data_IF_513518937989
#
_entry.id   IF_513518937989
#
_cell.length_a   1.000
_cell.length_b   1.000
_cell.length_c   1.000
_cell.angle_alpha   90.00
_cell.angle_beta   90.00
_cell.angle_gamma   90.00
#
_symmetry.space_group_name_H-M   'P 1'
#
loop_
_entity.id
_entity.type
_entity.pdbx_description
1 polymer ?
#
# COMPACT_ATOMS: atom_id res chain seq x y z
N UNK A 1 -22.92 -17.88 -9.99
CA UNK A 1 -23.40 -18.65 -8.56
C UNK A 1 -24.81 -17.86 -7.95
N UNK A 2 -25.07 -18.80 -7.01
CA UNK A 2 -26.67 -18.49 -6.78
C UNK A 2 -26.67 -17.68 -5.66
N UNK A 3 -27.29 -16.62 -5.01
CA UNK A 3 -27.59 -15.72 -4.20
C UNK A 3 -27.85 -16.10 -2.81
N UNK A 4 -28.07 -17.72 -2.86
CA UNK A 4 -28.07 -17.91 -1.21
C UNK A 4 -27.75 -19.21 -0.88
N UNK A 5 -26.79 -18.89 0.00
CA UNK A 5 -26.19 -20.02 1.23
C UNK A 5 -25.60 -19.13 2.39
N UNK A 6 -25.01 -18.29 2.34
CA UNK A 6 -23.88 -17.20 3.22
C UNK A 6 -25.06 -16.81 4.21
N UNK A 7 -24.45 -17.10 5.13
CA UNK A 7 -25.72 -15.97 6.29
C UNK A 7 -24.40 -14.69 6.19
N UNK A 8 -24.85 -13.74 6.11
CA UNK A 8 -24.40 -12.46 5.89
C UNK A 8 -22.87 -12.12 6.91
N UNK A 9 -21.79 -11.87 6.06
CA UNK A 9 -20.27 -11.77 7.58
C UNK A 9 -21.10 -10.85 8.39
N UNK A 10 -21.57 -9.80 8.13
CA UNK A 10 -22.19 -9.11 9.60
C UNK A 10 -23.53 -9.82 10.39
N UNK A 11 -23.80 -10.95 10.13
CA UNK A 11 -24.84 -11.63 10.81
C UNK A 11 -23.94 -13.20 11.81
N UNK A 12 -23.06 -13.42 10.84
CA UNK A 12 -21.88 -14.11 11.54
C UNK A 12 -21.00 -13.59 12.90
N UNK A 13 -20.69 -12.52 12.33
CA UNK A 13 -19.98 -12.01 13.69
C UNK A 13 -20.66 -11.84 14.67
N UNK A 14 -21.78 -10.84 14.51
CA UNK A 14 -22.85 -11.10 15.65
C UNK A 14 -23.20 -12.11 17.00
N UNK A 15 -23.40 -13.17 15.96
CA UNK A 15 -23.69 -14.15 16.41
C UNK A 15 -22.57 -14.48 17.66
N UNK A 16 -21.08 -14.73 16.78
CA UNK A 16 -19.95 -14.79 17.40
C UNK A 16 -19.87 -14.13 18.97
N UNK A 17 -20.22 -12.68 18.51
CA UNK A 17 -20.40 -11.86 19.41
C UNK A 17 -20.72 -11.99 20.77
N UNK A 18 -22.51 -12.11 20.42
CA UNK A 18 -23.10 -12.81 21.36
C UNK A 18 -22.53 -14.20 21.94
N UNK A 19 -22.12 -14.82 21.31
CA UNK A 19 -21.59 -16.17 22.22
C UNK A 19 -20.42 -16.03 22.98
N UNK A 20 -19.89 -15.46 22.82
CA UNK A 20 -18.40 -14.66 23.10
C UNK A 20 -19.09 -13.89 24.77
N UNK A 21 -19.96 -12.79 24.46
CA UNK A 21 -20.30 -12.00 25.44
C UNK A 21 -20.94 -12.85 26.33
N UNK A 22 -21.93 -13.98 26.32
CA UNK A 22 -22.23 -14.65 26.87
C UNK A 22 -21.23 -15.68 28.00
N UNK A 23 -20.29 -16.33 26.95
CA UNK A 23 -19.32 -17.09 27.70
C UNK A 23 -18.18 -16.53 28.41
N UNK A 24 -17.71 -15.30 28.06
CA UNK A 24 -16.93 -14.71 29.18
C UNK A 24 -17.23 -12.99 29.65
N UNK A 25 -18.48 -13.51 30.74
CA UNK A 25 -19.20 -12.54 31.47
C UNK A 25 -18.34 -12.01 32.60
N UNK A 26 -17.33 -12.70 32.61
CA UNK A 26 -15.95 -11.97 33.23
C UNK A 26 -14.94 -10.73 32.89
N UNK A 27 -15.01 -10.40 31.41
CA UNK A 27 -14.49 -9.66 30.73
C UNK A 27 -15.21 -8.48 30.52
N UNK A 28 -14.29 -7.28 31.00
CA UNK A 28 -14.98 -5.38 31.08
C UNK A 28 -15.14 -5.68 29.43
N UNK A 29 -14.27 -5.30 28.41
CA UNK A 29 -14.70 -4.99 27.37
C UNK A 29 -14.20 -6.29 26.03
N UNK A 30 -15.08 -6.68 24.85
CA UNK A 30 -15.27 -7.67 24.06
C UNK A 30 -15.05 -7.28 22.66
N UNK A 31 -13.92 -7.24 21.26
CA UNK A 31 -14.25 -6.84 20.63
C UNK A 31 -14.00 -8.06 19.43
N UNK A 32 -14.47 -8.38 18.29
CA UNK A 32 -14.45 -9.54 17.08
C UNK A 32 -13.97 -8.85 15.90
N UNK A 33 -13.20 -8.81 15.67
CA UNK A 33 -12.97 -8.38 13.62
C UNK A 33 -12.55 -9.87 12.90
N UNK A 34 -13.52 -9.37 11.82
CA UNK A 34 -13.26 -9.91 10.80
C UNK A 34 -12.87 -9.69 9.25
N UNK A 35 -11.52 -10.55 8.47
CA UNK A 35 -11.32 -10.05 7.39
C UNK A 35 -11.41 -10.79 6.36
N UNK A 36 -11.64 -11.19 4.99
CA UNK A 36 -11.75 -11.96 3.96
C UNK A 36 -12.21 -11.38 2.97
N UNK A 37 -10.84 -11.77 1.93
CA UNK A 37 -10.22 -11.52 0.49
C UNK A 37 -10.85 -12.98 -0.16
N UNK A 38 -11.24 -12.20 -1.35
CA UNK A 38 -11.10 -12.92 -2.61
C UNK A 38 -10.75 -13.06 -3.52
N UNK A 39 -10.04 -14.15 -4.75
CA UNK A 39 -9.36 -13.10 -5.45
C UNK A 39 -9.70 -14.31 -6.25
N UNK A 40 -9.96 -14.34 -7.66
CA UNK A 40 -10.00 -14.97 -8.65
C UNK A 40 -9.09 -14.33 -10.33
N UNK A 41 -8.36 -15.24 -10.47
CA UNK A 41 -6.88 -14.99 -11.64
C UNK A 41 -6.90 -15.98 -12.77
N UNK A 42 -6.64 -15.45 -13.74
CA UNK A 42 -6.65 -16.02 -15.47
C UNK A 42 -5.21 -15.30 -15.75
N UNK A 43 -4.20 -16.55 -15.72
CA UNK A 43 -2.82 -16.13 -16.29
C UNK A 43 -2.89 -16.90 -17.76
N UNK A 44 -2.13 -16.53 -18.43
CA UNK A 44 -1.97 -17.02 -20.10
C UNK A 44 -0.42 -17.11 -20.22
N UNK A 45 0.18 -18.37 -20.24
CA UNK A 45 1.04 -18.24 -21.48
C UNK A 45 1.37 -19.46 -23.10
N UNK A 46 2.21 -18.73 -23.43
CA UNK A 46 1.76 -19.52 -24.93
C UNK A 46 0.43 -19.29 -25.88
N UNK A 47 0.05 -18.61 -25.75
CA UNK A 47 -1.27 -17.80 -26.06
C UNK A 47 -2.54 -19.17 -25.63
N UNK A 48 -2.25 -19.56 -24.36
CA UNK A 48 -3.54 -20.07 -24.07
C UNK A 48 -3.41 -19.78 -22.26
N UNK A 49 -4.76 -20.32 -21.74
CA UNK A 49 -4.86 -20.18 -20.28
C UNK A 49 -4.07 -21.62 -19.76
N UNK A 50 -2.90 -20.62 -18.78
CA UNK A 50 -1.69 -21.18 -18.51
C UNK A 50 -2.45 -22.05 -17.05
N UNK A 51 -3.13 -20.58 -16.10
CA UNK A 51 -3.28 -20.80 -15.04
C UNK A 51 -4.66 -20.03 -14.51
N UNK A 52 -5.27 -20.94 -14.07
CA UNK A 52 -7.34 -20.21 -13.22
C UNK A 52 -7.73 -20.69 -11.81
N UNK A 53 -7.17 -19.45 -11.37
CA UNK A 53 -6.57 -19.24 -9.88
C UNK A 53 -8.85 -18.78 -8.93
N UNK A 54 -9.33 -19.64 -8.11
CA UNK A 54 -10.06 -18.99 -7.50
C UNK A 54 -9.77 -19.14 -5.82
N UNK A 55 -9.59 -18.20 -5.34
CA UNK A 55 -9.45 -18.99 -3.69
C UNK A 55 -10.16 -17.72 -2.90
N UNK A 56 -10.21 -18.13 -1.85
CA UNK A 56 -10.84 -16.85 -0.73
C UNK A 56 -9.99 -17.73 0.58
N UNK A 57 -9.97 -16.62 1.11
CA UNK A 57 -8.64 -16.21 2.72
C UNK A 57 -9.60 -15.31 3.49
N UNK A 58 -9.67 -16.38 4.98
CA UNK A 58 -9.47 -14.87 5.85
C UNK A 58 -10.13 -15.56 7.10
N UNK A 59 -10.20 -15.02 8.02
CA UNK A 59 -10.69 -15.33 9.64
C UNK A 59 -11.06 -14.43 10.22
N UNK A 60 -11.25 -14.89 11.57
CA UNK A 60 -11.90 -14.06 12.30
C UNK A 60 -10.68 -13.48 14.01
N UNK A 61 -10.61 -12.66 14.09
CA UNK A 61 -10.03 -12.20 15.51
C UNK A 61 -10.52 -11.33 16.59
N UNK A 62 -10.22 -12.47 17.92
CA UNK A 62 -11.12 -11.77 18.99
C UNK A 62 -10.24 -11.23 19.77
N UNK A 63 -10.32 -10.00 20.57
CA UNK A 63 -9.81 -9.44 21.20
C UNK A 63 -10.66 -8.73 23.28
N UNK A 64 -10.11 -9.45 24.10
CA UNK A 64 -10.67 -9.17 25.23
C UNK A 64 -9.68 -8.38 25.87
N UNK A 65 -10.25 -7.56 27.01
CA UNK A 65 -9.42 -6.43 27.83
C UNK A 65 -10.49 -6.92 29.52
N UNK A 66 -9.40 -6.96 30.05
CA UNK A 66 -9.74 -6.83 31.62
C UNK A 66 -8.54 -6.48 32.27
N UNK A 67 -9.19 -5.09 33.34
CA UNK A 67 -7.62 -4.82 33.79
C UNK A 67 -7.03 -4.25 33.63
N UNK A 68 -7.37 -3.94 32.02
CA UNK A 68 -6.22 -3.28 31.13
C UNK A 68 -5.60 -3.98 30.39
N UNK A 69 -5.53 -5.14 30.87
CA UNK A 69 -4.94 -6.29 29.85
C UNK A 69 -5.41 -6.85 28.95
N UNK A 70 -4.88 -6.65 27.78
CA UNK A 70 -5.43 -7.43 26.48
C UNK A 70 -4.65 -8.83 26.09
N UNK A 71 -5.78 -9.30 25.76
CA UNK A 71 -5.59 -11.11 25.00
C UNK A 71 -6.19 -10.71 23.59
N UNK A 72 -5.80 -12.11 23.28
CA UNK A 72 -6.09 -11.95 22.01
C UNK A 72 -5.73 -13.24 21.02
N UNK A 73 -6.54 -13.88 20.14
CA UNK A 73 -6.52 -14.55 19.54
C UNK A 73 -7.35 -15.19 18.31
N UNK A 74 -7.75 -15.94 17.43
CA UNK A 74 -7.98 -16.02 16.12
C UNK A 74 -8.48 -17.55 15.49
N UNK A 75 -9.18 -17.04 14.31
CA UNK A 75 -9.44 -18.21 13.62
C UNK A 75 -9.31 -18.31 12.40
N UNK A 76 -9.35 -19.11 11.70
CA UNK A 76 -9.58 -19.13 10.42
C UNK A 76 -10.66 -19.60 9.65
N UNK A 77 -11.65 -20.35 10.40
CA UNK A 77 -12.85 -21.14 10.38
C UNK A 77 -13.95 -19.80 10.48
N UNK A 78 -14.03 -19.65 8.78
CA UNK A 78 -15.36 -18.73 8.69
C UNK A 78 -16.74 -19.17 8.73
N UNK A 79 -16.42 -20.14 8.30
CA UNK A 79 -17.99 -20.75 7.56
C UNK A 79 -18.63 -21.93 7.96
N UNK A 80 -17.69 -22.39 8.89
CA UNK A 80 -17.73 -24.04 9.74
C UNK A 80 -18.01 -23.60 11.37
N UNK A 81 -18.24 -24.64 12.34
CA UNK A 81 -18.32 -25.02 13.35
C UNK A 81 -17.10 -24.45 14.16
N UNK A 82 -16.77 -22.90 14.85
CA UNK A 82 -15.91 -22.24 15.15
C UNK A 82 -16.38 -22.97 16.68
N UNK A 83 -14.85 -23.42 17.32
CA UNK A 83 -14.76 -23.64 18.70
C UNK A 83 -14.59 -22.49 19.71
N UNK A 84 -15.90 -22.01 20.07
CA UNK A 84 -15.63 -20.45 20.50
C UNK A 84 -15.38 -20.50 22.04
N UNK A 85 -15.42 -21.45 22.64
CA UNK A 85 -14.39 -21.68 23.86
C UNK A 85 -12.67 -21.90 23.82
N UNK A 86 -12.57 -22.53 22.83
CA UNK A 86 -11.11 -22.14 22.16
C UNK A 86 -10.67 -21.12 22.36
N UNK A 87 -11.13 -20.25 21.25
CA UNK A 87 -11.32 -19.00 21.06
C UNK A 87 -11.13 -17.64 22.04
N UNK A 88 -11.86 -18.26 23.22
CA UNK A 88 -12.15 -17.19 24.35
C UNK A 88 -10.52 -18.13 25.30
N UNK A 89 -10.72 -19.21 25.31
CA UNK A 89 -10.03 -19.51 26.42
C UNK A 89 -8.38 -19.56 25.92
N UNK A 90 -7.92 -19.50 24.42
CA UNK A 90 -6.64 -18.63 23.96
C UNK A 90 -6.36 -17.16 24.19
N UNK A 91 -7.26 -16.12 23.96
CA UNK A 91 -7.72 -15.35 24.34
C UNK A 91 -7.14 -14.35 25.93
N UNK A 92 -7.96 -15.81 26.75
CA UNK A 92 -7.54 -15.19 28.47
C UNK A 92 -6.37 -16.05 28.38
N UNK A 93 -5.53 -16.93 27.64
CA UNK A 93 -3.90 -17.33 28.29
C UNK A 93 -3.18 -15.68 27.57
N UNK A 94 -3.25 -15.34 26.36
CA UNK A 94 -2.99 -14.34 26.27
C UNK A 94 -2.69 -13.00 27.46
N UNK A 95 -4.30 -13.38 27.86
CA UNK A 95 -4.65 -11.92 28.66
C UNK A 95 -3.77 -12.14 30.04
N UNK A 96 -3.50 -13.17 30.49
CA UNK A 96 -2.86 -14.13 31.56
C UNK A 96 -1.42 -13.26 31.43
N UNK A 97 -1.09 -13.54 30.70
CA UNK A 97 0.54 -13.23 30.15
C UNK A 97 0.85 -11.75 29.84
N UNK A 98 -0.26 -10.66 29.45
CA UNK A 98 -0.22 -9.26 29.22
C UNK A 98 0.18 -8.46 30.51
N UNK A 99 0.61 -7.06 29.99
CA UNK A 99 1.37 -6.04 30.70
C UNK A 99 -0.23 -5.39 31.33
N UNK A 100 -0.68 -4.75 32.31
CA UNK A 100 -1.59 -4.02 32.32
C UNK A 100 -1.48 -2.16 32.32
N UNK A 101 -2.49 -1.77 31.23
CA UNK A 101 -2.13 -0.57 30.93
C UNK A 101 -3.53 0.13 31.34
N UNK A 102 -4.40 0.27 32.27
CA UNK A 102 -5.81 0.16 32.75
C UNK A 102 -5.95 2.02 31.61
N UNK A 103 -5.35 2.71 31.45
CA UNK A 103 -5.42 4.24 30.98
C UNK A 103 -5.18 3.97 29.18
N UNK A 104 -4.76 3.26 29.00
CA UNK A 104 -4.55 3.00 27.79
C UNK A 104 -5.07 2.25 26.45
N UNK A 105 -5.20 0.52 27.40
CA UNK A 105 -6.05 -0.48 26.97
C UNK A 105 -7.35 -0.27 26.90
N UNK A 106 -8.19 0.82 26.43
CA UNK A 106 -9.43 0.63 25.95
C UNK A 106 -10.10 0.69 24.36
N UNK A 107 -11.45 -0.08 24.23
CA UNK A 107 -11.87 -0.03 22.92
C UNK A 107 -12.21 1.21 22.68
N UNK A 108 -12.81 1.72 21.49
CA UNK A 108 -13.40 2.56 20.58
C UNK A 108 -14.52 2.64 20.97
N UNK A 109 -15.15 4.09 21.35
CA UNK A 109 -16.57 3.86 21.61
C UNK A 109 -17.18 4.39 20.45
N UNK A 110 -18.28 4.05 20.11
CA UNK A 110 -18.94 4.42 18.69
C UNK A 110 -19.03 5.81 18.49
N UNK A 111 -18.80 5.96 17.28
CA UNK A 111 -19.39 7.43 16.54
C UNK A 111 -20.80 7.30 16.21
N UNK A 112 -21.46 8.45 16.47
CA UNK A 112 -23.03 8.78 16.00
C UNK A 112 -23.25 8.93 14.13
N UNK A 113 -21.75 9.29 13.46
CA UNK A 113 -21.82 9.35 11.86
C UNK A 113 -21.73 7.71 11.24
N UNK A 114 -22.75 7.79 10.40
CA UNK A 114 -23.24 6.26 9.70
C UNK A 114 -22.67 7.01 8.29
N UNK A 115 -22.22 8.03 7.96
CA UNK A 115 -21.61 8.19 6.12
C UNK A 115 -20.62 7.51 5.78
N UNK A 116 -21.40 6.14 5.11
CA UNK A 116 -20.28 5.16 4.43
C UNK A 116 -20.44 5.23 2.83
N UNK A 117 -18.80 5.14 2.47
CA UNK A 117 -19.17 4.93 0.71
C UNK A 117 -19.11 3.63 0.33
N UNK A 118 -19.76 3.18 -0.44
CA UNK A 118 -20.30 1.83 -1.63
C UNK A 118 -18.81 2.34 -2.41
N UNK A 119 -18.15 1.26 -2.28
CA UNK A 119 -16.60 0.83 -2.81
C UNK A 119 -16.63 -0.20 -3.64
N UNK A 120 -17.87 -0.74 -4.63
CA UNK A 120 -18.20 -2.21 -4.92
C UNK A 120 -18.44 -1.55 -6.28
N UNK A 121 -17.32 -1.52 -7.30
CA UNK A 121 -17.49 -1.01 -8.65
C UNK A 121 -18.36 -2.66 -9.41
N UNK A 122 -19.67 -1.84 -9.64
CA UNK A 122 -20.61 -3.21 -10.37
C UNK A 122 -19.97 -3.74 -11.45
N UNK A 123 -18.98 -2.85 -12.54
CA UNK A 123 -18.40 -3.34 -13.76
C UNK A 123 -17.84 -4.30 -13.45
N UNK A 124 -16.16 -4.27 -12.61
CA UNK A 124 -15.69 -5.24 -12.62
C UNK A 124 -16.44 -6.62 -11.79
N UNK A 125 -17.30 -6.51 -11.43
CA UNK A 125 -17.97 -8.04 -11.20
C UNK A 125 -18.70 -8.39 -12.03
N UNK A 126 -19.23 -7.36 -12.96
CA UNK A 126 -20.52 -8.14 -14.01
C UNK A 126 -19.26 -8.15 -15.54
N UNK A 127 -17.99 -8.54 -15.04
CA UNK A 127 -16.98 -9.08 -16.29
C UNK A 127 -17.20 -10.27 -15.90
N UNK A 128 -17.48 -11.62 -16.80
CA UNK A 128 -17.76 -12.56 -17.38
C UNK A 128 -16.62 -13.41 -17.38
N UNK A 129 -16.01 -14.59 -17.39
CA UNK A 129 -14.83 -15.56 -17.28
C UNK A 129 -14.59 -15.61 -18.69
N UNK A 130 -15.09 -15.64 -19.27
CA UNK A 130 -15.02 -15.71 -21.32
C UNK A 130 -14.73 -14.14 -21.24
N UNK A 131 -14.48 -12.79 -20.72
CA UNK A 131 -14.25 -11.83 -21.00
C UNK A 131 -12.98 -11.33 -20.39
N UNK A 132 -12.76 -11.89 -18.78
CA UNK A 132 -11.97 -12.20 -18.66
C UNK A 132 -10.19 -12.99 -18.71
N UNK A 133 -10.77 -14.32 -19.46
CA UNK A 133 -9.77 -14.88 -20.41
C UNK A 133 -9.53 -13.96 -21.79
N UNK A 134 -10.06 -13.74 -22.74
CA UNK A 134 -9.95 -12.52 -23.79
C UNK A 134 -9.14 -11.33 -23.33
N UNK A 135 -9.22 -10.79 -22.08
CA UNK A 135 -8.59 -10.11 -21.97
C UNK A 135 -7.03 -10.23 -21.29
N UNK A 136 -6.85 -11.45 -20.83
CA UNK A 136 -5.59 -11.59 -20.90
C UNK A 136 -4.90 -12.26 -21.62
N UNK A 137 -5.42 -13.16 -22.83
CA UNK A 137 -4.98 -13.30 -24.36
C UNK A 137 -4.20 -11.96 -24.81
N UNK A 138 -5.50 -11.30 -25.04
CA UNK A 138 -5.07 -10.04 -25.66
C UNK A 138 -3.51 -9.40 -25.10
N UNK A 139 -3.48 -9.52 -23.74
CA UNK A 139 -2.62 -8.66 -23.13
C UNK A 139 -0.90 -9.24 -23.82
N UNK A 140 -1.04 -11.09 -23.82
CA UNK A 140 0.01 -11.75 -23.58
C UNK A 140 0.15 -11.46 -25.67
N UNK A 141 -0.76 -11.26 -26.43
CA UNK A 141 -0.77 -11.23 -28.01
C UNK A 141 -0.06 -9.44 -28.54
N UNK A 142 -0.54 -8.68 -27.19
CA UNK A 142 -0.09 -7.16 -27.91
C UNK A 142 1.40 -7.23 -27.19
N UNK A 143 1.62 -7.89 -26.23
CA UNK A 143 3.12 -7.67 -25.70
C UNK A 143 4.31 -8.72 -26.56
N UNK A 144 3.73 -9.88 -27.53
CA UNK A 144 4.64 -10.34 -28.43
C UNK A 144 4.89 -9.18 -29.85
N UNK A 145 3.35 -8.37 -30.13
CA UNK A 145 3.52 -7.60 -31.60
C UNK A 145 4.14 -6.63 -31.19
N UNK A 146 4.73 -5.68 -30.19
CA UNK A 146 5.41 -4.64 -30.69
C UNK A 146 6.69 -4.80 -30.78
N UNK A 147 7.50 -5.44 -30.34
CA UNK A 147 9.27 -5.43 -30.57
C UNK A 147 9.64 -7.32 -30.79
N UNK A 148 10.18 -7.32 -32.09
CA UNK A 148 10.61 -8.37 -32.20
C UNK A 148 11.53 -9.16 -31.33
N UNK A 149 12.48 -8.46 -30.74
CA UNK A 149 13.19 -8.77 -29.84
C UNK A 149 12.55 -9.48 -28.43
N UNK A 150 11.23 -9.31 -28.14
CA UNK A 150 10.29 -9.98 -27.15
C UNK A 150 10.59 -11.76 -27.59
N UNK A 151 11.59 -12.27 -26.84
CA UNK A 151 11.57 -13.91 -27.13
C UNK A 151 10.19 -14.74 -26.41
N UNK A 152 10.01 -14.17 -25.20
CA UNK A 152 9.04 -15.06 -24.34
C UNK A 152 8.44 -13.98 -23.29
N UNK A 153 6.92 -14.27 -23.31
CA UNK A 153 5.74 -14.02 -22.46
C UNK A 153 6.14 -14.77 -21.36
N UNK A 154 6.53 -15.16 -20.06
CA UNK A 154 6.56 -15.76 -18.86
C UNK A 154 5.30 -15.86 -18.36
N UNK A 155 4.25 -14.71 -18.23
CA UNK A 155 3.32 -14.69 -17.54
C UNK A 155 2.91 -12.89 -17.79
N UNK A 156 1.19 -13.42 -18.37
CA UNK A 156 0.69 -12.44 -18.53
C UNK A 156 -1.03 -12.27 -17.89
N UNK A 157 -1.67 -11.66 -17.44
CA UNK A 157 -3.44 -11.32 -17.87
C UNK A 157 -3.51 -10.55 -16.33
N UNK A 158 -4.48 -10.96 -15.57
CA UNK A 158 -4.89 -10.67 -14.94
C UNK A 158 -5.58 -11.24 -13.11
N UNK A 159 -6.23 -10.52 -12.59
CA UNK A 159 -6.71 -10.82 -11.38
C UNK A 159 -7.62 -9.40 -10.91
N UNK A 160 -8.58 -10.36 -10.33
CA UNK A 160 -10.11 -9.77 -9.41
C UNK A 160 -10.25 -10.06 -8.04
N UNK A 161 -10.19 -9.48 -6.88
CA UNK A 161 -10.18 -9.26 -5.90
C UNK A 161 -11.48 -8.27 -5.26
N UNK A 162 -11.93 -9.40 -4.18
CA UNK A 162 -13.07 -8.56 -3.20
C UNK A 162 -12.46 -9.11 -2.06
N UNK A 163 -12.70 -7.89 -0.84
CA UNK A 163 -12.79 -7.77 0.43
C UNK A 163 -13.73 -7.56 1.09
N UNK A 164 -13.93 -8.20 2.43
CA UNK A 164 -14.43 -7.64 3.21
C UNK A 164 -14.04 -7.62 4.78
N UNK A 165 -14.26 -6.87 5.33
CA UNK A 165 -13.74 -6.46 7.12
C UNK A 165 -15.62 -6.12 7.72
N UNK A 166 -15.41 -6.41 8.89
CA UNK A 166 -16.33 -6.65 9.83
C UNK A 166 -15.99 -6.10 11.31
N UNK A 167 -16.34 -5.32 11.89
CA UNK A 167 -16.36 -5.14 13.26
C UNK A 167 -17.32 -4.93 14.70
N UNK A 168 -17.24 -5.70 15.27
CA UNK A 168 -18.04 -5.65 16.70
C UNK A 168 -17.50 -5.37 18.04
N UNK A 169 -17.88 -4.69 18.37
CA UNK A 169 -17.30 -4.09 20.38
C UNK A 169 -18.52 -4.33 20.97
N UNK A 170 -17.75 -4.16 22.38
CA UNK A 170 -18.90 -3.70 23.61
C UNK A 170 -19.23 -2.31 24.33
N UNK A 171 -18.80 -1.74 23.33
CA UNK A 171 -18.83 -0.23 23.60
C UNK A 171 -19.69 0.62 22.21
N UNK A 172 -20.67 -0.46 21.17
CA UNK A 172 -21.16 -0.36 20.36
C UNK A 172 -21.18 -0.25 19.07
N UNK A 173 -19.83 -0.78 18.79
CA UNK A 173 -19.29 -0.97 17.05
C UNK A 173 -19.86 -1.77 16.68
N UNK A 174 -20.38 -1.56 15.13
CA UNK A 174 -21.01 -3.10 14.61
C UNK A 174 -20.60 -1.94 13.06
N UNK A 175 -19.90 -2.78 12.37
CA UNK A 175 -19.54 -2.14 10.84
C UNK A 175 -19.13 -3.01 10.15
N UNK A 176 -19.71 -2.96 8.64
CA UNK A 176 -19.11 -3.50 7.82
C UNK A 176 -18.72 -2.55 6.53
N UNK A 177 -17.74 -3.03 5.53
CA UNK A 177 -17.01 -2.83 4.79
C UNK A 177 -16.71 -3.38 3.78
N UNK A 178 -16.96 -3.69 2.63
CA UNK A 178 -16.93 -4.37 1.37
C UNK A 178 -16.47 -3.42 0.27
N UNK A 179 -15.37 -3.58 -0.33
CA UNK A 179 -14.86 -3.64 -1.76
C UNK A 179 -14.28 -4.11 -2.55
N UNK A 180 -13.94 -3.84 -3.60
CA UNK A 180 -13.48 -4.30 -4.98
C UNK A 180 -12.06 -3.95 -5.77
N UNK A 181 -11.36 -4.42 -6.87
CA UNK A 181 -10.07 -4.18 -7.24
C UNK A 181 -10.31 -5.54 -8.61
N UNK A 182 -9.53 -4.49 -9.57
CA UNK A 182 -9.02 -5.45 -10.67
C UNK A 182 -7.31 -5.12 -10.80
N UNK A 183 -6.68 -6.04 -11.05
CA UNK A 183 -5.14 -5.93 -11.41
C UNK A 183 -4.96 -6.67 -12.76
N UNK A 184 -4.31 -5.91 -13.79
CA UNK A 184 -3.45 -6.36 -14.86
C UNK A 184 -2.11 -6.51 -14.67
N UNK A 185 -1.21 -7.49 -15.45
CA UNK A 185 0.07 -7.90 -14.98
C UNK A 185 0.19 -8.36 -16.77
N UNK A 186 1.69 -7.64 -16.78
CA UNK A 186 2.78 -9.15 -17.85
C UNK A 186 4.07 -8.89 -17.49
N UNK A 187 4.74 -10.18 -18.27
CA UNK A 187 5.93 -10.37 -18.04
C UNK A 187 6.82 -10.54 -19.21
N UNK A 188 7.76 -9.78 -19.62
CA UNK A 188 8.46 -9.67 -20.46
C UNK A 188 9.99 -9.92 -20.64
N UNK A 189 10.53 -11.05 -21.68
CA UNK A 189 11.67 -11.76 -21.98
C UNK A 189 12.07 -10.55 -23.20
N UNK A 190 13.06 -9.88 -23.01
CA UNK A 190 13.80 -8.75 -24.24
C UNK A 190 15.10 -9.95 -24.67
N UNK A 191 15.41 -10.40 -25.92
CA UNK A 191 17.04 -10.58 -26.07
C UNK A 191 17.44 -9.64 -27.30
N UNK A 192 18.96 -9.56 -27.21
CA UNK A 192 19.18 -9.19 -28.61
C UNK A 192 20.75 -9.58 -28.40
N UNK A 193 21.64 -10.06 -29.44
CA UNK A 193 22.45 -10.66 -29.32
C UNK A 193 22.71 -11.92 -28.12
N UNK A 194 23.71 -12.04 -27.24
CA UNK A 194 23.73 -12.00 -26.02
C UNK A 194 23.20 -11.48 -24.85
N UNK A 195 22.77 -10.46 -24.89
CA UNK A 195 21.71 -9.71 -23.94
C UNK A 195 20.89 -10.10 -23.80
N UNK A 196 19.97 -10.80 -22.34
CA UNK A 196 19.13 -10.83 -22.30
C UNK A 196 18.30 -9.77 -21.11
N UNK A 197 17.60 -9.49 -20.89
CA UNK A 197 16.87 -8.76 -19.88
C UNK A 197 15.07 -9.24 -19.82
N UNK A 198 14.83 -8.91 -18.08
CA UNK A 198 13.66 -9.25 -18.52
C UNK A 198 12.86 -7.74 -17.52
N UNK A 199 11.18 -7.73 -17.90
CA UNK A 199 10.82 -6.49 -16.99
C UNK A 199 9.36 -7.44 -16.45
N UNK A 200 8.64 -6.70 -15.64
CA UNK A 200 7.73 -6.94 -14.76
C UNK A 200 7.06 -5.91 -14.62
N UNK A 201 5.45 -5.78 -14.83
CA UNK A 201 4.49 -4.33 -14.42
C UNK A 201 3.04 -5.06 -14.35
N UNK A 202 2.73 -4.42 -13.49
CA UNK A 202 1.33 -4.74 -13.25
C UNK A 202 0.48 -3.15 -12.46
N UNK A 203 -0.55 -3.33 -13.19
CA UNK A 203 -2.09 -2.17 -13.30
C UNK A 203 -2.64 -2.50 -12.44
N UNK A 204 -3.04 -1.83 -11.51
CA UNK A 204 -4.24 -2.04 -10.45
C UNK A 204 -5.28 -0.76 -10.21
N UNK A 205 -6.15 -1.24 -10.85
CA UNK A 205 -7.32 0.16 -10.15
C UNK A 205 -9.22 -0.20 -9.38
N UNK A 206 -9.68 0.26 -8.93
CA UNK A 206 -10.89 0.18 -8.20
C UNK A 206 -12.39 0.23 -9.31
N UNK A 207 -11.53 0.58 -11.41
CA UNK A 207 -12.47 0.50 -11.47
C UNK A 207 -12.14 -0.82 -12.91
N UNK A 208 -13.06 -0.95 -13.84
CA UNK A 208 -12.78 -1.84 -14.72
C UNK A 208 -12.18 -0.97 -16.31
N UNK A 209 -11.75 0.01 -16.32
CA UNK A 209 -11.35 0.63 -17.05
C UNK A 209 -9.66 0.39 -17.27
N UNK A 210 -9.35 -0.15 -18.70
CA UNK A 210 -7.52 -1.02 -18.90
C UNK A 210 -6.98 -0.49 -20.28
N UNK A 211 -6.41 0.73 -20.29
CA UNK A 211 -5.61 0.81 -21.40
C UNK A 211 -4.42 -0.25 -21.90
N UNK A 212 -4.84 -1.30 -22.69
CA UNK A 212 -4.09 -2.44 -22.79
C UNK A 212 -2.73 -1.70 -23.49
N UNK A 213 -2.67 -0.57 -24.74
CA UNK A 213 -1.89 -0.55 -25.46
C UNK A 213 -1.11 0.29 -24.66
N UNK A 214 -1.17 1.61 -23.42
CA UNK A 214 -0.77 2.43 -23.40
C UNK A 214 0.25 1.08 -22.01
N UNK A 215 -0.31 0.44 -21.34
CA UNK A 215 -0.02 -0.37 -20.47
C UNK A 215 1.49 -1.69 -21.36
N UNK A 216 1.03 -2.32 -22.24
CA UNK A 216 1.77 -3.38 -23.27
C UNK A 216 2.82 -2.27 -23.23
N UNK A 217 2.98 -1.48 -24.01
CA UNK A 217 3.75 -0.44 -24.61
C UNK A 217 5.05 0.14 -23.81
N UNK A 218 4.38 0.28 -22.29
CA UNK A 218 5.36 0.79 -21.13
C UNK A 218 6.15 -0.55 -20.74
N UNK A 219 5.52 -1.76 -20.91
CA UNK A 219 6.23 -3.01 -20.19
C UNK A 219 7.47 -3.52 -21.70
N UNK A 220 7.33 -2.69 -22.94
CA UNK A 220 7.97 -3.72 -24.02
C UNK A 220 9.17 -2.50 -23.75
N UNK A 221 8.92 -1.15 -23.96
CA UNK A 221 9.66 -0.05 -23.74
C UNK A 221 10.65 -0.17 -22.70
N UNK A 222 10.54 -1.11 -21.58
CA UNK A 222 11.17 -0.66 -20.73
C UNK A 222 12.25 -1.87 -20.96
N UNK A 223 11.95 -3.17 -21.12
CA UNK A 223 12.96 -4.28 -21.00
C UNK A 223 13.54 -3.64 -23.01
N UNK A 224 13.29 -3.20 -23.58
CA UNK A 224 14.10 -3.25 -24.83
C UNK A 224 15.01 -2.14 -24.41
N UNK A 225 14.89 -0.81 -24.06
CA UNK A 225 15.35 0.07 -23.76
C UNK A 225 16.65 -0.70 -22.70
N UNK A 226 16.56 -1.25 -22.11
CA UNK A 226 17.36 -2.20 -21.08
C UNK A 226 18.57 -2.96 -21.78
N UNK A 227 18.87 -3.22 -22.95
CA UNK A 227 19.56 -4.17 -23.73
C UNK A 227 20.39 -3.11 -24.23
N UNK A 228 20.25 -1.67 -24.77
CA UNK A 228 21.29 -0.77 -24.48
C UNK A 228 22.04 -0.07 -23.62
N UNK A 229 21.83 -0.49 -22.23
CA UNK A 229 21.90 0.00 -21.09
C UNK A 229 23.94 0.13 -21.05
N UNK A 230 24.21 1.80 -20.65
CA UNK A 230 25.50 1.73 -20.26
C UNK A 230 26.18 2.17 -18.98
N UNK A 231 27.28 2.02 -18.93
CA UNK A 231 27.70 2.03 -17.25
C UNK A 231 27.62 3.95 -17.04
N UNK A 232 27.13 4.08 -15.90
CA UNK A 232 27.69 5.72 -15.62
C UNK A 232 28.48 6.12 -14.61
N UNK A 233 29.43 6.92 -14.46
CA UNK A 233 30.40 7.02 -13.38
C UNK A 233 29.82 7.12 -11.95
N UNK A 234 30.23 6.81 -10.71
CA UNK A 234 30.35 7.13 -9.72
C UNK A 234 30.47 8.64 -9.47
N UNK A 235 29.69 9.18 -8.58
CA UNK A 235 29.86 10.40 -8.17
C UNK A 235 28.67 11.27 -8.01
N UNK A 236 27.68 13.03 -7.74
CA UNK A 236 27.33 13.61 -7.39
C UNK A 236 26.46 13.59 -8.53
N UNK A 237 24.84 13.48 -8.45
CA UNK A 237 23.96 13.99 -9.58
C UNK A 237 22.96 14.59 -9.00
N UNK A 238 22.68 15.72 -9.94
CA UNK A 238 21.20 15.99 -9.68
C UNK A 238 20.03 15.62 -10.68
N UNK A 239 19.10 14.88 -9.84
CA UNK A 239 18.59 13.77 -10.15
C UNK A 239 17.02 14.39 -10.27
N UNK A 240 16.11 13.96 -11.14
CA UNK A 240 14.74 13.65 -11.26
C UNK A 240 14.21 12.46 -10.47
N UNK A 241 13.46 11.97 -9.46
CA UNK A 241 12.80 10.99 -9.09
C UNK A 241 11.37 10.73 -9.98
N UNK A 242 11.27 9.88 -11.13
CA UNK A 242 10.00 9.35 -11.19
C UNK A 242 8.87 9.31 -10.53
N UNK A 243 7.27 9.40 -10.68
CA UNK A 243 6.23 9.58 -9.50
C UNK A 243 6.34 8.14 -8.99
N UNK A 244 7.00 7.06 -9.94
CA UNK A 244 7.58 5.50 -9.45
C UNK A 244 8.50 5.65 -8.54
N UNK A 245 9.41 6.14 -9.07
CA UNK A 245 11.02 5.81 -7.68
C UNK A 245 10.71 6.98 -6.39
N UNK A 246 10.05 7.98 -6.56
CA UNK A 246 9.60 9.15 -5.26
C UNK A 246 8.14 8.02 -4.38
N UNK A 247 7.42 7.11 -4.90
CA UNK A 247 6.35 6.71 -4.30
C UNK A 247 7.14 5.40 -3.53
N UNK A 248 8.27 4.72 -4.33
CA UNK A 248 8.76 3.75 -3.85
C UNK A 248 9.87 4.18 -2.30
N UNK A 249 10.37 5.65 -2.59
CA UNK A 249 11.53 5.81 -1.37
C UNK A 249 10.58 6.11 -0.28
N UNK A 250 9.30 6.98 -0.82
CA UNK A 250 8.49 6.98 0.12
C UNK A 250 8.04 6.27 0.86
N UNK A 251 7.51 5.11 0.50
CA UNK A 251 7.05 4.03 0.81
C UNK A 251 7.51 3.44 1.54
N UNK A 252 9.13 3.28 1.91
CA UNK A 252 10.28 2.55 2.16
C UNK A 252 10.32 3.09 3.70
N UNK A 253 9.66 4.37 3.90
CA UNK A 253 9.26 5.36 5.62
C UNK A 253 8.38 5.88 5.76
N UNK A 254 7.17 5.20 4.92
CA UNK A 254 6.04 5.79 5.88
C UNK A 254 5.92 5.23 7.54
N UNK A 255 6.59 4.05 8.02
CA UNK A 255 6.69 3.81 9.25
C UNK A 255 6.83 4.78 9.98
N UNK A 256 8.18 5.63 9.88
CA UNK A 256 8.31 7.49 10.00
C UNK A 256 7.35 7.95 10.88
N UNK A 257 6.26 7.68 10.30
CA UNK A 257 4.93 8.70 10.95
C UNK A 257 3.91 8.19 11.67
N UNK A 258 4.09 6.47 11.73
CA UNK A 258 3.74 6.00 13.52
C UNK A 258 4.29 6.22 14.68
N UNK A 259 2.79 7.42 15.16
CA UNK A 259 3.38 7.25 16.96
C UNK A 259 3.75 6.16 17.74
N UNK A 260 3.45 4.85 17.16
CA UNK A 260 3.90 4.13 18.09
C UNK A 260 5.53 3.87 18.07
N UNK A 261 6.04 3.91 16.46
CA UNK A 261 7.79 3.77 16.70
C UNK A 261 8.48 5.12 17.09
N UNK A 262 7.52 6.50 16.83
CA UNK A 262 7.93 7.86 17.72
C UNK A 262 8.11 7.37 19.16
N UNK A 263 7.02 6.91 19.76
CA UNK A 263 7.15 6.21 21.82
C UNK A 263 7.70 5.46 21.61
N UNK A 264 8.18 4.16 21.05
CA UNK A 264 9.10 3.75 21.04
C UNK A 264 10.53 4.52 20.49
N UNK A 265 10.73 5.36 20.27
CA UNK A 265 12.42 6.01 19.94
C UNK A 265 13.01 5.15 18.92
N UNK A 266 11.82 4.66 17.85
CA UNK A 266 12.23 3.69 16.84
C UNK A 266 12.12 4.94 15.12
N UNK A 267 11.66 5.91 15.62
CA UNK A 267 11.22 7.08 14.54
C UNK A 267 12.32 8.05 14.79
N UNK A 268 13.20 8.93 13.29
CA UNK A 268 13.73 10.27 13.00
C UNK A 268 13.05 11.12 13.39
N UNK A 269 11.04 10.78 13.61
CA UNK A 269 10.14 11.94 13.48
C UNK A 269 9.80 12.62 15.16
N UNK A 270 10.59 12.02 15.61
CA UNK A 270 10.54 11.90 17.37
C UNK A 270 10.70 13.32 17.93
N UNK A 271 10.65 14.15 18.24
CA UNK A 271 10.52 15.44 18.67
C UNK A 271 10.15 16.82 17.61
N UNK A 272 9.66 16.17 16.38
CA UNK A 272 9.72 17.29 15.37
C UNK A 272 8.48 17.77 14.66
N UNK A 273 7.05 17.63 15.56
CA UNK A 273 5.94 18.40 15.70
C UNK A 273 6.42 19.47 15.35
N UNK A 274 5.33 19.89 14.55
CA UNK A 274 5.76 21.68 14.60
C UNK A 274 6.98 22.13 13.69
N UNK A 275 8.08 20.85 13.48
CA UNK A 275 9.62 21.33 12.91
C UNK A 275 8.78 21.24 11.38
N UNK A 276 10.24 22.11 10.70
CA UNK A 276 10.13 21.70 9.28
C UNK A 276 11.16 20.79 8.87
N UNK A 277 10.79 19.89 8.26
CA UNK A 277 11.30 18.54 8.16
C UNK A 277 11.42 18.26 6.62
N UNK A 278 11.27 19.27 5.87
CA UNK A 278 11.31 18.78 4.17
C UNK A 278 11.02 20.32 3.30
N UNK A 279 11.02 20.55 2.31
CA UNK A 279 11.39 21.58 1.76
C UNK A 279 9.58 22.44 1.45
N UNK A 280 9.81 23.89 1.53
CA UNK A 280 8.25 24.25 1.45
C UNK A 280 7.59 24.40 0.53
N UNK A 281 7.62 23.42 -0.70
CA UNK A 281 7.01 22.83 -1.72
C UNK A 281 6.36 21.63 -1.01
N UNK A 282 6.57 20.76 -0.28
CA UNK A 282 6.69 19.59 -0.34
C UNK A 282 5.20 19.69 0.99
N UNK A 283 3.98 18.94 0.52
CA UNK A 283 2.97 18.90 1.22
C UNK A 283 2.57 17.22 1.57
N UNK A 284 2.33 16.84 2.21
CA UNK A 284 1.48 15.45 2.98
C UNK A 284 0.40 14.93 3.04
N UNK A 285 -0.54 14.34 2.56
CA UNK A 285 -1.82 14.27 3.58
C UNK A 285 -2.20 12.63 3.12
N UNK A 286 -3.12 12.00 4.03
CA UNK A 286 -3.50 11.15 4.08
C UNK A 286 -5.17 11.29 3.94
N UNK A 287 -5.21 10.75 2.76
CA UNK A 287 -7.04 10.73 2.43
C UNK A 287 -7.57 9.39 2.22
N UNK A 288 -8.63 8.97 3.46
CA UNK A 288 -8.76 7.74 3.69
C UNK A 288 -10.17 7.71 2.18
N UNK A 289 -10.80 8.34 2.10
CA UNK A 289 -11.81 8.15 0.76
C UNK A 289 -11.21 9.08 -0.39
N UNK A 290 -10.74 8.44 -1.22
CA UNK A 290 -9.87 9.08 -2.87
C UNK A 290 -10.65 8.62 -4.05
N UNK A 291 -11.08 9.28 -4.96
CA UNK A 291 -11.32 8.54 -6.26
C UNK A 291 -10.45 7.70 -6.74
N UNK A 292 -10.43 6.61 -7.23
CA UNK A 292 -10.10 5.03 -7.42
C UNK A 292 -9.06 4.80 -6.51
N UNK A 293 -9.18 5.31 -5.25
CA UNK A 293 -7.91 4.79 -4.29
C UNK A 293 -8.15 3.71 -3.85
N UNK A 294 -6.84 2.80 -3.70
CA UNK A 294 -6.94 1.18 -3.94
C UNK A 294 -6.71 0.97 -1.67
N UNK A 295 -6.76 1.99 -1.12
CA UNK A 295 -6.46 1.82 0.32
C UNK A 295 -7.70 3.09 0.72
N UNK A 296 -8.63 2.83 0.05
CA UNK A 296 -10.44 3.47 0.83
C UNK A 296 -10.72 2.73 1.43
N UNK A 297 -11.06 3.33 2.46
CA UNK A 297 -12.04 2.58 3.85
C UNK A 297 -12.62 3.86 4.53
N UNK A 298 -13.72 3.84 5.37
CA UNK A 298 -14.84 4.16 5.80
C UNK A 298 -13.99 4.23 7.45
N UNK A 299 -13.94 3.08 7.62
CA UNK A 299 -12.83 3.02 9.10
C UNK A 299 -12.16 2.11 9.29
N UNK A 300 -11.27 2.53 10.41
CA UNK A 300 -10.06 1.84 10.61
C UNK A 300 -10.14 0.59 11.14
N UNK A 301 -8.93 0.16 11.49
CA UNK A 301 -8.89 -1.65 12.55
C UNK A 301 -9.43 -1.33 13.55
N UNK A 302 -9.84 -0.65 14.43
CA UNK A 302 -10.44 -0.27 15.33
C UNK A 302 -12.10 0.20 15.24
N UNK A 303 -12.42 0.67 14.11
CA UNK A 303 -14.20 0.97 14.15
C UNK A 303 -13.97 2.49 14.02
N UNK A 304 -12.95 3.07 13.82
CA UNK A 304 -12.65 4.51 14.29
C UNK A 304 -13.40 5.54 13.07
N UNK A 305 -14.60 6.21 12.62
CA UNK A 305 -13.98 6.98 11.01
C UNK A 305 -12.95 7.33 11.16
N UNK A 306 -12.82 7.40 9.74
CA UNK A 306 -11.28 7.43 8.96
C UNK A 306 -11.91 9.04 8.37
N UNK A 307 -10.68 10.37 8.64
CA UNK A 307 -11.22 11.31 8.18
C UNK A 307 -9.38 11.95 7.38
N UNK A 308 -9.53 12.96 6.68
CA UNK A 308 -8.45 13.34 5.87
C UNK A 308 -7.09 13.96 7.12
N UNK A 309 -6.14 13.71 7.49
CA UNK A 309 -5.32 14.01 7.71
C UNK A 309 -4.05 15.30 6.86
N UNK A 310 -3.75 16.45 7.44
CA UNK A 310 -2.63 17.14 6.95
C UNK A 310 -1.38 16.35 7.71
N UNK A 311 -0.44 15.70 7.60
CA UNK A 311 0.72 15.20 7.90
C UNK A 311 1.75 16.53 7.88
N UNK A 312 1.92 17.01 6.66
CA UNK A 312 3.10 17.74 6.35
C UNK A 312 2.46 19.10 5.42
N UNK A 313 2.74 20.45 5.72
CA UNK A 313 2.26 21.27 5.17
C UNK A 313 3.26 22.27 5.06
N UNK A 314 3.75 22.68 3.92
CA UNK A 314 4.70 23.60 3.51
C UNK A 314 6.07 23.06 4.62
N UNK A 315 6.47 22.13 4.46
CA UNK A 315 7.38 21.32 4.59
C UNK A 315 7.35 21.03 6.48
N UNK A 316 6.46 21.34 7.04
CA UNK A 316 6.22 21.29 8.11
C UNK A 316 5.53 19.84 8.92
N UNK A 317 5.78 19.61 9.42
CA UNK A 317 5.31 18.10 10.67
C UNK A 317 4.19 18.98 11.44
N UNK A 318 3.01 18.11 10.91
CA UNK A 318 2.21 18.87 11.98
C UNK A 318 1.60 17.60 12.62
N UNK A 319 1.27 16.35 12.26
CA UNK A 319 0.73 15.29 12.81
C UNK A 319 1.44 14.07 12.71
N UNK A 320 1.90 13.24 13.74
CA UNK A 320 2.08 11.71 13.75
C UNK A 320 0.32 10.85 13.41
N UNK A 321 0.20 10.09 13.10
CA UNK A 321 -0.59 8.97 12.79
C UNK A 321 -0.76 7.94 14.07
N UNK A 322 -1.33 7.80 14.23
CA UNK A 322 -2.43 7.62 16.06
C UNK A 322 -3.68 6.44 15.48
N UNK A 323 -3.42 5.45 16.39
CA UNK A 323 -4.36 4.16 17.01
C UNK A 323 -5.37 5.01 18.06
N UNK A 324 -5.96 4.59 18.77
CA UNK A 324 -6.46 4.68 20.00
C UNK A 324 -5.65 4.79 21.25
N UNK A 325 -4.88 3.66 21.34
CA UNK A 325 -4.18 3.48 22.52
C UNK A 325 -2.77 4.28 22.40
N UNK A 326 -2.12 4.79 21.13
CA UNK A 326 -0.88 5.94 21.16
C UNK A 326 -1.06 7.04 21.55
N UNK A 327 -2.73 7.40 21.08
CA UNK A 327 -3.22 8.60 21.36
C UNK A 327 -4.04 8.71 22.53
N UNK A 328 -4.12 7.77 23.33
CA UNK A 328 -4.17 8.17 24.70
C UNK A 328 -2.94 8.52 25.24
N UNK A 329 -1.71 7.70 25.29
CA UNK A 329 -0.77 7.75 25.45
C UNK A 329 0.13 9.67 25.59
N UNK A 330 -0.03 10.26 24.60
CA UNK A 330 -0.26 11.07 24.36
C UNK A 330 -0.93 12.21 24.67
N UNK A 331 -2.59 11.62 25.17
CA UNK A 331 -3.33 12.82 25.72
C UNK A 331 -4.42 13.63 24.46
N UNK A 332 -4.08 12.56 23.63
CA UNK A 332 -4.97 13.38 21.90
C UNK A 332 -6.09 12.40 21.59
N UNK A 333 -6.80 12.84 20.47
CA UNK A 333 -7.66 11.52 20.03
C UNK A 333 -6.93 10.76 18.87
N UNK A 334 -7.40 10.06 18.49
CA UNK A 334 -7.24 9.10 17.64
C UNK A 334 -7.33 9.74 16.40
N UNK A 335 -6.15 9.91 14.85
CA UNK A 335 -6.31 9.93 14.15
C UNK A 335 -7.24 9.69 13.09
N UNK A 336 -7.47 8.02 13.66
CA UNK A 336 -8.34 6.84 12.86
C UNK A 336 -7.37 6.34 12.06
N UNK A 337 -5.90 5.94 11.92
CA UNK A 337 -4.63 4.98 11.49
C UNK A 337 -5.00 3.42 12.12
N UNK A 338 -5.44 3.14 12.62
CA UNK A 338 -5.24 1.53 13.32
C UNK A 338 -5.15 0.80 12.34
N UNK A 339 -4.35 0.07 11.96
CA UNK A 339 -4.17 -1.11 10.94
C UNK A 339 -4.13 -2.65 11.58
N UNK A 340 -5.06 -3.78 11.05
CA UNK A 340 -4.81 -5.01 10.90
C UNK A 340 -5.36 -6.02 9.92
N UNK A 341 -4.64 -6.79 10.22
CA UNK A 341 -5.38 -8.27 10.01
C UNK A 341 -6.20 -8.89 11.17
N UNK A 342 -6.85 -9.83 10.56
CA UNK A 342 -7.55 -10.52 11.63
C UNK A 342 -6.69 -11.47 12.59
N UNK A 343 -5.34 -12.12 12.31
CA UNK A 343 -4.42 -12.67 13.32
C UNK A 343 -3.17 -11.65 13.92
N UNK A 344 -3.24 -10.23 13.99
CA UNK A 344 -2.53 -9.18 14.16
C UNK A 344 -2.88 -8.77 14.94
N UNK A 345 -2.24 -8.40 16.06
CA UNK A 345 -2.34 -6.61 17.21
C UNK A 345 -2.80 -5.83 15.85
N UNK A 346 -3.28 -4.81 16.57
CA UNK A 346 -3.01 -3.43 16.58
C UNK A 346 -2.17 -2.52 15.91
N UNK A 347 -1.55 -2.41 14.76
CA UNK A 347 -0.48 -1.73 13.82
C UNK A 347 -1.11 -0.06 13.62
N UNK A 348 -0.33 0.55 13.01
CA UNK A 348 -0.67 2.06 12.53
C UNK A 348 -0.17 1.88 10.98
N UNK A 349 -1.47 2.49 10.10
CA UNK A 349 -0.61 2.68 8.81
C UNK A 349 -1.38 3.46 8.16
N UNK A 350 -1.07 4.46 7.12
CA UNK A 350 -1.88 5.44 6.04
C UNK A 350 -2.64 4.70 5.69
N UNK A 351 -3.46 5.28 4.89
CA UNK A 351 -4.86 4.83 4.08
C UNK A 351 -3.99 5.25 2.23
N UNK A 352 -4.88 6.24 1.78
CA UNK A 352 -4.06 6.99 0.46
C UNK A 352 -3.05 8.12 1.45
N UNK A 353 -2.06 7.39 1.06
CA UNK A 353 -0.40 8.78 1.74
C UNK A 353 -0.24 9.63 0.01
N UNK A 354 -0.65 10.95 0.01
CA UNK A 354 -0.61 11.90 -1.10
C UNK A 354 0.59 12.73 -1.08
N UNK A 355 1.67 12.71 -1.29
CA UNK A 355 2.42 13.92 -1.82
C UNK A 355 1.89 14.75 -3.01
N UNK A 356 1.50 15.81 -2.58
CA UNK A 356 0.98 16.60 -3.49
C UNK A 356 1.70 16.85 -4.80
N UNK A 357 0.58 17.07 -5.49
CA UNK A 357 1.59 17.61 -7.06
C UNK A 357 1.78 19.18 -7.23
N UNK A 358 3.23 19.11 -7.83
CA UNK A 358 3.65 20.80 -8.19
C UNK A 358 3.03 21.26 -9.44
N UNK A 359 3.29 22.21 -10.23
CA UNK A 359 2.75 22.76 -10.94
C UNK A 359 3.61 22.33 -12.76
N UNK A 360 4.66 22.06 -12.71
CA UNK A 360 5.66 21.83 -13.91
C UNK A 360 5.01 20.26 -14.54
N UNK A 361 5.73 20.31 -15.54
CA UNK A 361 5.47 18.86 -16.23
C UNK A 361 6.83 17.92 -16.12
N UNK A 362 7.00 16.75 -16.19
CA UNK A 362 8.54 16.00 -16.13
C UNK A 362 9.39 16.54 -17.04
N UNK A 363 8.80 17.07 -18.14
CA UNK A 363 9.96 17.57 -19.26
C UNK A 363 11.06 18.40 -18.85
N UNK A 364 9.71 19.75 -18.17
CA UNK A 364 10.42 20.63 -17.39
C UNK A 364 11.42 20.65 -16.10
N UNK A 365 10.94 19.62 -15.94
CA UNK A 365 12.59 19.29 -14.39
C UNK A 365 13.08 18.97 -15.21
N UNK A 366 13.40 18.27 -16.30
CA UNK A 366 14.63 17.84 -16.99
C UNK A 366 15.17 18.47 -17.59
N UNK A 367 14.66 19.37 -18.25
CA UNK A 367 14.98 20.88 -18.31
C UNK A 367 15.90 21.41 -17.93
N UNK A 368 16.02 21.45 -16.41
CA UNK A 368 16.07 22.37 -15.71
C UNK A 368 17.62 21.76 -15.10
N UNK A 369 18.17 20.41 -16.29
CA UNK A 369 19.61 19.65 -15.75
C UNK A 369 20.78 19.56 -16.74
N UNK A 370 21.49 20.25 -16.50
CA UNK A 370 22.57 20.39 -17.82
C UNK A 370 23.33 18.98 -17.75
N UNK A 371 23.49 17.99 -16.49
CA UNK A 371 24.25 16.79 -16.23
C UNK A 371 23.82 16.34 -14.96
N UNK A 372 23.05 15.23 -14.76
CA UNK A 372 22.05 14.19 -13.83
C UNK A 372 21.53 12.91 -14.68
N UNK A 373 20.57 12.33 -13.64
CA UNK A 373 19.70 10.89 -14.17
C UNK A 373 18.17 11.34 -13.43
N UNK A 374 17.48 10.71 -14.56
CA UNK A 374 16.26 10.30 -14.50
C UNK A 374 16.19 9.21 -13.63
N UNK A 375 15.80 8.85 -12.32
CA UNK A 375 15.51 7.86 -11.74
C UNK A 375 14.28 7.22 -12.05
N UNK A 376 14.21 6.04 -12.71
CA UNK A 376 13.01 5.28 -12.77
C UNK A 376 12.49 4.28 -12.17
N UNK A 377 13.05 3.94 -11.14
CA UNK A 377 12.49 2.27 -10.13
C UNK A 377 13.92 2.37 -9.21
N UNK A 378 13.79 2.29 -7.92
CA UNK A 378 14.34 1.81 -6.82
C UNK A 378 14.14 0.42 -6.83
N UNK A 379 14.91 -0.28 -6.23
CA UNK A 379 15.36 -1.90 -5.23
C UNK A 379 16.07 -1.77 -4.18
N UNK A 380 15.97 -3.37 -3.52
CA UNK A 380 16.15 -3.35 -2.05
C UNK A 380 15.96 -2.74 -1.07
N UNK A 381 14.35 -2.09 -0.83
CA UNK A 381 14.16 -1.55 -0.09
C UNK A 381 13.79 -2.06 1.37
N UNK A 382 14.11 -3.27 1.75
CA UNK A 382 13.81 -4.18 2.34
C UNK A 382 14.90 -4.89 3.51
N UNK A 383 16.04 -4.12 2.49
CA UNK A 383 17.57 -3.93 2.90
C UNK A 383 18.67 -3.08 3.42
N UNK A 384 17.99 -2.35 2.17
CA UNK A 384 19.07 -0.99 1.63
C UNK A 384 18.39 0.11 2.52
N UNK A 385 17.11 0.21 3.37
CA UNK A 385 17.01 1.69 4.39
C UNK A 385 16.88 1.31 5.92
N UNK A 386 17.29 2.11 6.20
CA UNK A 386 17.40 2.44 8.00
C UNK A 386 16.33 3.17 8.36
N UNK A 387 15.23 2.78 9.07
CA UNK A 387 14.32 3.64 9.48
C UNK A 387 14.53 4.68 10.54
N UNK A 388 15.63 4.33 11.24
CA UNK A 388 16.09 4.78 12.32
C UNK A 388 16.77 6.24 11.89
N UNK A 389 18.22 5.57 11.26
CA UNK A 389 18.90 6.94 10.68
C UNK A 389 18.40 7.82 9.71
N UNK A 390 17.35 7.24 8.94
CA UNK A 390 16.41 7.91 7.84
C UNK A 390 17.51 7.52 6.53
N UNK A 391 18.59 6.82 6.85
CA UNK A 391 19.80 6.46 5.69
C UNK A 391 19.16 5.19 4.51
N UNK A 392 19.78 5.63 3.11
CA UNK A 392 19.09 4.65 1.93
C UNK A 392 20.30 4.43 0.99
N UNK A 393 20.68 2.94 0.91
CA UNK A 393 21.46 2.77 -0.58
C UNK A 393 20.82 1.58 -0.74
N UNK A 394 20.25 1.89 -1.98
CA UNK A 394 19.06 1.10 -3.32
C UNK A 394 19.63 1.14 -4.48
N UNK A 395 20.03 -0.18 -5.30
CA UNK A 395 19.21 -0.58 -6.75
C UNK A 395 18.70 0.93 -7.12
N UNK A 396 19.16 1.09 -8.03
CA UNK A 396 18.29 1.88 -9.19
C UNK A 396 18.72 1.53 -10.55
N UNK A 397 17.28 2.21 -11.57
CA UNK A 397 17.64 1.70 -12.83
C UNK A 397 17.39 3.51 -13.52
N UNK A 398 17.80 3.89 -14.37
CA UNK A 398 17.45 5.09 -15.21
C UNK A 398 17.72 5.48 -16.20
N UNK A 399 17.44 7.08 -16.30
CA UNK A 399 18.40 7.17 -17.78
C UNK A 399 18.69 8.71 -17.61
N UNK A 400 20.27 8.64 -18.21
CA UNK A 400 21.35 9.21 -18.10
C UNK A 400 20.28 10.88 -18.87
N UNK A 401 20.42 12.31 -18.10
CA UNK A 401 20.38 13.35 -18.16
C UNK A 401 21.51 13.95 -19.02
N UNK A 402 21.22 14.63 -19.71
CA UNK A 402 22.42 15.66 -20.65
C UNK A 402 21.57 16.71 -21.60
N UNK A 403 22.48 18.38 -21.02
CA UNK A 403 21.79 19.07 -21.52
C UNK A 403 19.88 19.40 -21.51
N UNK A 404 19.51 19.05 -21.08
CA UNK A 404 18.28 19.47 -20.46
C UNK A 404 17.49 18.21 -21.33
N UNK A 405 18.18 16.91 -21.74
CA UNK A 405 17.56 15.75 -22.34
C UNK A 405 17.90 14.36 -22.06
N UNK A 406 16.90 13.77 -22.54
CA UNK A 406 17.34 11.72 -21.87
C UNK A 406 18.14 11.75 -22.95
N UNK A 407 19.21 11.12 -22.61
CA UNK A 407 20.62 10.53 -23.25
C UNK A 407 20.51 8.84 -23.60
N UNK A 408 20.70 8.41 -22.52
CA UNK A 408 20.84 6.45 -22.69
C UNK A 408 20.21 6.30 -21.76
N UNK A 409 19.90 5.10 -21.52
CA UNK A 409 19.71 4.01 -20.46
C UNK A 409 20.95 3.99 -19.30
N UNK A 410 21.48 4.22 -18.23
CA UNK A 410 22.18 3.51 -17.16
C UNK A 410 22.07 2.39 -17.26
N UNK A 411 23.43 1.12 -17.29
CA UNK A 411 23.19 0.30 -16.43
C UNK A 411 22.84 0.08 -14.80
N UNK A 412 22.11 -0.42 -13.84
CA UNK A 412 22.00 -0.60 -12.27
C UNK A 412 23.21 -0.29 -11.97
N UNK A 413 22.38 1.10 -10.68
CA UNK A 413 23.63 1.57 -9.61
C UNK A 413 23.09 1.89 -8.75
N UNK A 414 23.87 2.37 -7.90
CA UNK A 414 23.60 2.65 -6.39
C UNK A 414 23.45 4.03 -6.36
N UNK A 415 21.90 3.87 -5.42
CA UNK A 415 22.01 5.76 -5.13
C UNK A 415 21.68 5.63 -3.58
N UNK A 416 22.29 6.53 -3.05
CA UNK A 416 22.43 6.66 -1.66
C UNK A 416 22.15 8.17 -0.92
N UNK A 417 21.49 8.21 0.24
CA UNK A 417 21.02 9.52 0.44
C UNK A 417 20.11 8.91 2.36
N UNK A 418 19.66 10.18 2.72
CA UNK A 418 18.66 10.71 3.43
C UNK A 418 17.61 10.91 2.99
N UNK A 419 16.77 10.27 4.10
CA UNK A 419 15.04 10.60 3.06
C UNK A 419 14.81 12.25 3.91
N UNK A 420 15.36 12.59 4.79
CA UNK A 420 14.95 13.84 5.94
C UNK A 420 15.39 14.85 4.45
N UNK A 421 16.92 14.55 4.09
CA UNK A 421 17.79 15.57 3.31
C UNK A 421 16.98 15.63 2.03
N UNK A 422 16.97 14.06 1.32
CA UNK A 422 15.93 14.37 0.33
C UNK A 422 14.91 15.48 -0.02
N UNK A 423 13.80 14.98 1.42
CA UNK A 423 12.50 16.03 1.01
C UNK A 423 12.82 17.12 1.65
N UNK A 424 14.39 17.95 2.33
CA UNK A 424 14.52 18.83 2.30
C UNK A 424 15.39 19.27 1.07
N UNK A 425 16.05 18.77 0.08
CA UNK A 425 16.46 19.14 -1.21
C UNK A 425 15.34 18.73 -2.67
N UNK A 426 14.34 19.04 -2.56
CA UNK A 426 13.08 18.74 -3.42
C UNK A 426 12.96 20.16 -3.63
N UNK A 427 13.73 20.42 -5.28
CA UNK A 427 13.57 22.04 -5.58
C UNK A 427 12.19 21.92 -6.64
N UNK A 428 11.49 20.90 -7.20
CA UNK A 428 10.44 20.87 -8.25
C UNK A 428 9.79 19.89 -7.42
N UNK A 429 8.50 20.03 -8.34
CA UNK A 429 7.84 18.72 -8.29
C UNK A 429 6.74 19.40 -9.80
N UNK A 430 6.59 17.68 -10.38
CA UNK A 430 6.17 18.06 -11.07
C UNK A 430 4.29 17.75 -11.06
N UNK A 431 3.64 17.69 -12.36
CA UNK A 431 1.99 17.06 -11.90
C UNK A 431 1.45 16.01 -13.06
N UNK A 432 2.54 14.91 -12.42
CA UNK A 432 2.31 13.55 -13.04
C UNK A 432 2.29 12.73 -12.06
N UNK A 433 1.29 12.69 -11.00
CA UNK A 433 1.26 11.49 -9.77
C UNK A 433 0.04 10.81 -10.45
N UNK A 434 1.19 9.62 -10.92
CA UNK A 434 0.33 8.04 -11.30
C UNK A 434 -0.80 7.61 -9.65
N UNK A 435 -2.09 7.71 -9.84
CA UNK A 435 -2.88 7.28 -8.89
C UNK A 435 -3.80 5.84 -8.87
N UNK A 436 -3.14 5.43 -9.78
CA UNK A 436 -3.28 3.65 -10.04
C UNK A 436 -2.30 3.03 -9.42
N UNK A 437 -2.44 1.28 -8.61
CA UNK A 437 -1.13 0.61 -8.19
C UNK A 437 -0.90 0.77 -7.05
N UNK A 438 -1.68 1.88 -6.22
CA UNK A 438 -1.29 1.86 -4.92
C UNK A 438 -1.64 2.66 -3.82
N UNK A 439 -1.64 2.93 -2.76
CA UNK A 439 -1.69 3.68 -1.66
C UNK A 439 -0.73 4.76 -1.50
N UNK A 440 0.10 5.20 -2.20
CA UNK A 440 1.00 5.71 -2.04
C UNK A 440 1.21 6.59 -3.11
N UNK A 441 1.04 7.76 -3.68
CA UNK A 441 0.87 8.97 -4.52
C UNK A 441 1.91 9.73 -4.07
N UNK A 442 2.44 9.74 -4.93
CA UNK A 442 4.14 11.13 -5.41
C UNK A 442 3.87 11.56 -6.64
N UNK A 443 4.49 13.12 -7.12
CA UNK A 443 4.58 13.44 -8.80
C UNK A 443 6.05 12.84 -8.89
N UNK A 444 6.55 13.24 -9.95
CA UNK A 444 7.76 13.26 -10.11
C UNK A 444 8.65 14.55 -9.61
N UNK A 445 9.70 14.05 -9.20
CA UNK A 445 10.55 15.12 -8.38
C UNK A 445 11.80 15.81 -8.71
N UNK A 446 12.54 16.57 -8.16
CA UNK A 446 13.72 16.82 -8.77
C UNK A 446 14.42 17.11 -7.42
N UNK A 447 15.01 16.71 -7.53
CA UNK A 447 16.45 16.63 -6.40
C UNK A 447 17.48 17.09 -6.91
N UNK A 448 17.69 18.01 -5.44
CA UNK A 448 19.40 19.47 -5.74
C UNK A 448 20.19 18.27 -6.21
N UNK A 449 20.99 17.00 -5.28
CA UNK A 449 22.32 16.66 -5.19
C UNK A 449 21.64 15.03 -4.58
N UNK A 450 21.96 14.15 -5.37
CA UNK A 450 21.86 12.33 -4.58
C UNK A 450 23.72 12.16 -5.05
N UNK A 451 24.03 10.61 -4.13
CA UNK A 451 25.13 10.36 -3.87
C UNK A 451 24.90 8.83 -5.01
N UNK A 452 25.57 8.37 -6.46
CA UNK A 452 25.63 7.38 -7.21
C UNK A 452 27.29 7.06 -6.93
N UNK A 453 27.17 5.51 -7.12
CA UNK A 453 28.22 4.36 -6.85
C UNK A 453 27.48 3.55 -8.01
N UNK A 454 28.12 3.22 -8.83
CA UNK A 454 28.46 2.07 -10.51
C UNK A 454 28.87 1.12 -10.01
#
# INVERSE_FOLDING_TARGET
MSENSFMNRMDRIKEIYNDVKNKAKDIDEIEIYMSVSGEEEFTVREKDLDKYTYAESGGIGLRLIKDGKVGISFTEKISSDINIDDLINNAKTSLHYADSEPEYNKLIDKDDDEKSYDMINKDIVNLSNDKLKEISLSIEDKLYSLDNRIVNVPSAGLARYNFTKCIVNSNGICKEEKKNSIAYYGEVIAKENDIVKTFFDVYSSTDAVFDIDSFTKNIVDNVVNKLSAKPIESGKYKTVFTNKAMRIIIGAYLGLFSSEAVQKKLSLLQGKLNQKIASSIINIKDVPIYDKGLANTNFDGEGSKTKDLNIITNGVLNSYLYNNYTAKKDGIKTTSHASRGFKTSIGISCHNFILENGNNTQEELISQIQNGVLVNSLTGTHAGVNAISGDFSLQAEGIKIENGKLSYTANPFIVSGNILDLLSNVEMLANDTDYHHSSIYAPSALIKELSFAS
#
